data_IF_957228502619
#
_entry.id   IF_957228502619
#
_cell.length_a   1.000
_cell.length_b   1.000
_cell.length_c   1.000
_cell.angle_alpha   90.00
_cell.angle_beta   90.00
_cell.angle_gamma   90.00
#
_symmetry.space_group_name_H-M   'P 1'
#
loop_
_entity.id
_entity.type
_entity.pdbx_description
1 polymer ?
#
# COMPACT_ATOMS: atom_id res chain seq x y z
N UNK A 1 -39.35 -59.07 -17.22
CA UNK A 1 -39.55 -59.92 -18.44
C UNK A 1 -40.84 -59.95 -18.97
N UNK A 2 -40.64 -58.78 -19.32
CA UNK A 2 -42.11 -58.60 -20.86
C UNK A 2 -41.41 -57.04 -21.72
N UNK A 3 -41.63 -57.41 -22.75
CA UNK A 3 -41.47 -55.96 -23.65
C UNK A 3 -42.02 -55.67 -24.70
N UNK A 4 -42.90 -54.64 -24.93
CA UNK A 4 -43.72 -54.91 -25.93
C UNK A 4 -43.32 -53.31 -26.81
N UNK A 5 -43.08 -53.85 -27.46
CA UNK A 5 -43.11 -52.73 -29.22
C UNK A 5 -44.23 -51.61 -29.32
N UNK A 6 -43.37 -50.04 -29.48
CA UNK A 6 -44.03 -49.58 -30.89
C UNK A 6 -44.42 -47.93 -30.71
N UNK A 7 -44.19 -47.30 -31.17
CA UNK A 7 -43.93 -46.49 -32.96
C UNK A 7 -43.39 -45.17 -32.97
N UNK A 8 -42.60 -45.54 -34.16
CA UNK A 8 -41.85 -44.19 -34.37
C UNK A 8 -43.45 -43.49 -35.65
N UNK A 9 -43.46 -42.25 -35.24
CA UNK A 9 -43.85 -41.37 -36.03
C UNK A 9 -43.40 -39.93 -35.88
N UNK A 10 -43.00 -39.61 -37.11
CA UNK A 10 -42.18 -37.76 -37.68
C UNK A 10 -43.55 -37.50 -37.60
N UNK A 11 -43.17 -36.33 -36.77
CA UNK A 11 -44.02 -34.71 -37.37
C UNK A 11 -42.81 -33.55 -37.01
N UNK A 12 -43.06 -32.93 -38.02
CA UNK A 12 -42.68 -31.35 -38.45
C UNK A 12 -41.52 -30.72 -37.63
N UNK A 13 -40.61 -30.34 -37.90
CA UNK A 13 -39.84 -28.80 -37.32
C UNK A 13 -40.92 -27.86 -37.66
N UNK A 14 -41.28 -27.08 -35.92
CA UNK A 14 -41.40 -25.76 -35.99
C UNK A 14 -39.91 -25.11 -34.95
N UNK A 15 -39.61 -23.96 -35.50
CA UNK A 15 -38.65 -23.29 -34.82
C UNK A 15 -38.96 -23.12 -33.38
N UNK A 16 -38.00 -23.07 -32.76
CA UNK A 16 -37.91 -22.70 -31.12
C UNK A 16 -37.27 -21.39 -31.10
N UNK A 17 -38.34 -20.70 -30.06
CA UNK A 17 -38.29 -19.49 -30.27
C UNK A 17 -37.13 -19.40 -28.92
N UNK A 18 -35.90 -18.74 -29.76
CA UNK A 18 -35.04 -18.31 -28.69
C UNK A 18 -35.37 -17.49 -27.49
N UNK A 19 -35.30 -18.27 -26.61
CA UNK A 19 -35.92 -17.67 -25.29
C UNK A 19 -34.16 -16.68 -25.16
N UNK A 20 -33.84 -15.06 -24.92
CA UNK A 20 -33.04 -14.21 -24.40
C UNK A 20 -32.53 -14.52 -23.14
N UNK A 21 -31.56 -14.96 -22.05
CA UNK A 21 -31.33 -14.93 -21.15
C UNK A 21 -31.51 -13.56 -20.96
N UNK A 22 -32.16 -13.25 -19.91
CA UNK A 22 -32.48 -11.66 -18.91
C UNK A 22 -31.16 -11.45 -18.20
N UNK A 23 -30.76 -10.22 -18.55
CA UNK A 23 -29.34 -9.93 -18.15
C UNK A 23 -29.70 -8.87 -16.79
N UNK A 24 -30.09 -9.79 -15.51
CA UNK A 24 -29.93 -9.00 -14.17
C UNK A 24 -28.24 -8.90 -14.04
N UNK A 25 -28.11 -7.45 -14.51
CA UNK A 25 -26.91 -6.95 -14.38
C UNK A 25 -27.17 -6.39 -12.84
N UNK A 26 -26.90 -6.72 -11.52
CA UNK A 26 -27.07 -6.24 -10.44
C UNK A 26 -25.84 -5.78 -9.89
N UNK A 27 -25.26 -4.53 -10.72
CA UNK A 27 -23.96 -3.88 -10.11
C UNK A 27 -24.61 -3.17 -8.14
N UNK A 28 -23.81 -4.22 -7.90
CA UNK A 28 -23.32 -3.78 -6.30
C UNK A 28 -21.78 -3.04 -6.44
N UNK A 29 -22.73 -1.89 -5.81
CA UNK A 29 -21.86 -0.86 -5.33
C UNK A 29 -21.69 -0.76 -3.85
N UNK A 30 -20.37 -1.37 -3.55
CA UNK A 30 -19.89 -0.84 -2.21
C UNK A 30 -18.69 0.20 -1.72
N UNK A 31 -18.99 1.14 -0.56
CA UNK A 31 -18.89 2.34 -0.40
C UNK A 31 -17.07 2.17 -1.05
N UNK A 32 -16.62 3.42 -1.67
CA UNK A 32 -16.63 4.11 -2.03
C UNK A 32 -16.91 4.63 -3.10
N UNK A 33 -17.93 5.52 -3.39
CA UNK A 33 -18.70 6.38 -4.85
C UNK A 33 -17.63 7.20 -5.51
N UNK A 34 -17.18 6.01 -7.25
CA UNK A 34 -16.34 6.41 -7.71
C UNK A 34 -17.82 6.75 -8.55
N UNK A 35 -17.70 8.00 -9.13
CA UNK A 35 -18.63 8.71 -9.84
C UNK A 35 -18.71 7.82 -11.60
N UNK A 36 -19.89 7.53 -12.12
CA UNK A 36 -19.32 6.93 -13.60
C UNK A 36 -18.83 7.61 -14.83
N UNK A 37 -18.88 9.01 -14.36
CA UNK A 37 -18.76 10.55 -14.85
C UNK A 37 -17.48 10.59 -14.82
N UNK A 38 -16.43 10.12 -13.82
CA UNK A 38 -14.89 10.21 -14.62
C UNK A 38 -14.23 9.68 -15.49
N UNK A 39 -14.95 8.49 -15.81
CA UNK A 39 -14.67 7.61 -16.97
C UNK A 39 -14.80 8.00 -18.38
N UNK A 40 -15.79 8.99 -18.33
CA UNK A 40 -16.01 9.70 -19.60
C UNK A 40 -14.78 10.85 -20.07
N UNK A 41 -14.42 11.43 -19.08
CA UNK A 41 -13.45 12.95 -19.00
C UNK A 41 -12.12 12.39 -19.43
N UNK A 42 -11.89 10.86 -19.89
CA UNK A 42 -10.64 10.26 -20.07
C UNK A 42 -10.52 10.39 -21.58
N UNK A 43 -11.85 10.00 -22.59
CA UNK A 43 -11.62 9.86 -23.58
C UNK A 43 -12.09 11.11 -24.87
N UNK A 44 -12.22 12.97 -24.07
CA UNK A 44 -12.57 13.64 -24.84
C UNK A 44 -11.12 14.49 -24.87
N UNK A 45 -9.96 13.84 -24.71
CA UNK A 45 -8.65 15.01 -24.68
C UNK A 45 -8.10 14.18 -25.50
N UNK A 46 -8.42 13.37 -26.82
CA UNK A 46 -6.87 12.88 -27.63
C UNK A 46 -7.19 13.29 -29.06
N UNK A 47 -8.12 14.66 -29.16
CA UNK A 47 -8.09 15.13 -30.68
C UNK A 47 -7.55 16.75 -30.64
N UNK A 48 -6.39 16.60 -30.46
CA UNK A 48 -5.49 17.99 -30.99
C UNK A 48 -4.57 17.91 -32.36
N UNK A 49 -4.94 18.30 -33.61
CA UNK A 49 -3.95 18.43 -34.46
C UNK A 49 -2.84 19.28 -34.55
N UNK A 50 -1.65 19.86 -34.96
CA UNK A 50 -0.87 20.88 -35.45
C UNK A 50 -1.81 22.15 -35.63
N UNK A 51 -2.12 23.09 -36.03
CA UNK A 51 -2.37 24.12 -36.73
C UNK A 51 -1.17 25.48 -35.85
N UNK A 52 -0.29 25.58 -37.26
CA UNK A 52 0.60 27.09 -37.15
C UNK A 52 0.36 28.14 -36.19
N UNK A 53 1.07 28.84 -35.09
CA UNK A 53 0.29 30.07 -34.85
C UNK A 53 1.46 30.65 -33.87
N UNK A 54 2.58 30.57 -34.02
CA UNK A 54 3.74 31.11 -33.14
C UNK A 54 3.29 32.72 -32.91
N UNK A 55 3.40 33.36 -32.14
CA UNK A 55 3.29 34.85 -31.22
C UNK A 55 1.98 35.16 -30.48
N UNK A 56 1.52 34.42 -29.63
CA UNK A 56 0.86 34.44 -28.55
C UNK A 56 1.21 33.99 -27.19
N UNK A 57 2.13 33.37 -27.00
CA UNK A 57 2.24 32.04 -26.04
C UNK A 57 2.85 32.53 -24.37
N UNK A 58 3.12 34.13 -24.23
CA UNK A 58 4.03 34.25 -23.04
C UNK A 58 3.24 35.00 -21.93
N UNK A 59 1.82 35.28 -22.24
CA UNK A 59 0.88 35.65 -21.27
C UNK A 59 -0.77 34.69 -20.58
N UNK A 60 -0.21 33.10 -20.60
CA UNK A 60 -1.40 32.29 -20.12
C UNK A 60 -0.72 31.53 -18.93
N UNK A 61 0.62 32.07 -18.78
CA UNK A 61 0.77 31.51 -17.05
C UNK A 61 0.44 32.27 -16.00
N UNK A 62 -0.86 32.19 -15.93
CA UNK A 62 -1.55 32.79 -14.61
C UNK A 62 -2.67 32.16 -14.25
N UNK A 63 -2.99 31.75 -13.64
CA UNK A 63 -3.93 30.45 -12.49
C UNK A 63 -4.20 29.31 -13.23
N UNK A 64 -3.59 28.53 -12.37
CA UNK A 64 -3.54 26.87 -11.87
C UNK A 64 -4.17 27.38 -10.62
N UNK A 65 -5.86 26.90 -11.32
CA UNK A 65 -6.99 27.37 -10.28
C UNK A 65 -6.06 25.97 -8.73
N UNK A 66 -5.86 26.48 -7.66
CA UNK A 66 -6.02 25.64 -6.39
C UNK A 66 -6.92 24.51 -6.86
N UNK A 67 -6.68 23.56 -6.66
CA UNK A 67 -7.92 22.40 -6.52
C UNK A 67 -8.29 22.48 -5.54
N UNK A 68 -9.36 22.54 -5.68
CA UNK A 68 -10.30 22.39 -3.94
C UNK A 68 -10.66 20.89 -3.72
N UNK A 69 -10.11 20.77 -2.52
CA UNK A 69 -10.93 19.08 -1.98
C UNK A 69 -12.26 19.08 -1.76
N UNK A 70 -13.26 18.47 -2.17
CA UNK A 70 -14.55 17.60 -1.87
C UNK A 70 -14.14 17.14 -0.88
N UNK A 71 -14.58 17.01 0.09
CA UNK A 71 -14.97 16.09 1.24
C UNK A 71 -16.29 15.62 0.94
N UNK A 72 -16.34 14.35 0.68
CA UNK A 72 -17.65 13.07 0.63
C UNK A 72 -17.99 13.06 2.07
N UNK A 73 -19.12 14.35 2.70
CA UNK A 73 -19.42 13.44 4.16
C UNK A 73 -20.27 12.22 3.89
N UNK A 74 -21.56 12.45 2.53
CA UNK A 74 -22.03 11.07 2.79
C UNK A 74 -21.70 10.60 1.42
N UNK A 75 -21.56 9.02 1.33
CA UNK A 75 -21.25 7.97 2.53
C UNK A 75 -20.19 8.00 3.26
N UNK A 76 -18.73 8.77 3.07
CA UNK A 76 -17.92 8.46 3.33
C UNK A 76 -17.08 8.66 4.86
N UNK A 77 -17.37 9.71 5.22
CA UNK A 77 -17.05 10.36 6.50
C UNK A 77 -18.19 9.79 7.51
N UNK A 78 -19.13 9.69 6.95
CA UNK A 78 -20.45 8.94 7.81
C UNK A 78 -19.69 7.41 8.46
N UNK A 79 -19.12 6.65 7.35
CA UNK A 79 -18.74 5.31 7.58
C UNK A 79 -18.10 5.48 8.64
N UNK A 80 -16.36 6.12 7.91
CA UNK A 80 -15.26 6.21 9.23
C UNK A 80 -15.78 6.44 10.93
N UNK A 81 -16.88 7.82 11.21
CA UNK A 81 -17.53 8.05 11.72
C UNK A 81 -18.23 6.50 12.97
N UNK A 82 -19.04 5.98 11.94
CA UNK A 82 -19.49 4.51 12.54
C UNK A 82 -18.57 3.73 12.80
N UNK A 83 -17.46 3.19 12.27
CA UNK A 83 -16.41 2.82 12.46
C UNK A 83 -15.71 2.30 13.35
N UNK A 84 -15.61 4.39 13.81
CA UNK A 84 -14.27 3.97 14.40
C UNK A 84 -15.41 4.55 15.88
N UNK A 85 -16.56 4.66 16.29
CA UNK A 85 -17.42 4.76 17.32
C UNK A 85 -17.65 3.35 18.09
N UNK A 86 -18.36 2.30 17.12
CA UNK A 86 -17.97 0.79 17.05
C UNK A 86 -16.89 -0.08 17.47
N UNK A 87 -15.20 1.05 16.82
CA UNK A 87 -13.55 -0.11 17.32
C UNK A 87 -13.94 0.68 19.02
N UNK A 88 -14.13 1.83 18.84
CA UNK A 88 -13.64 2.52 20.40
C UNK A 88 -14.60 1.41 21.32
N UNK A 89 -16.31 1.73 21.24
CA UNK A 89 -16.72 0.64 21.89
C UNK A 89 -16.35 -0.75 21.76
N UNK A 90 -15.75 -1.62 20.91
CA UNK A 90 -15.16 -2.86 20.76
C UNK A 90 -14.01 -2.57 22.13
N UNK A 91 -13.20 -1.38 21.84
CA UNK A 91 -11.69 -1.50 22.89
C UNK A 91 -12.17 -1.51 24.10
N UNK A 92 -13.56 -1.02 24.83
CA UNK A 92 -13.80 -0.78 25.82
C UNK A 92 -14.51 -2.04 26.35
N UNK A 93 -15.19 -2.65 25.60
CA UNK A 93 -15.89 -4.00 25.67
C UNK A 93 -14.47 -5.35 26.07
N UNK A 94 -13.55 -5.43 25.22
CA UNK A 94 -12.22 -5.98 25.28
C UNK A 94 -11.65 -5.50 26.85
N UNK A 95 -11.50 -4.65 27.34
CA UNK A 95 -10.95 -3.97 28.46
C UNK A 95 -11.64 -4.66 29.67
N UNK A 96 -12.82 -4.67 29.62
CA UNK A 96 -14.22 -4.93 30.37
C UNK A 96 -14.36 -6.18 30.83
N UNK A 97 -14.94 -6.79 29.74
CA UNK A 97 -15.50 -7.95 29.39
C UNK A 97 -14.69 -9.36 28.70
N UNK A 98 -14.10 -9.10 27.66
CA UNK A 98 -13.47 -10.21 26.29
C UNK A 98 -12.88 -10.74 27.71
N UNK A 99 -12.70 -12.53 27.11
CA UNK A 99 -11.86 -13.37 27.52
C UNK A 99 -10.60 -13.52 27.05
N UNK A 100 -9.83 -13.55 27.99
CA UNK A 100 -7.54 -13.04 27.09
C UNK A 100 -7.96 -14.24 25.83
N UNK A 101 -8.21 -15.44 25.71
CA UNK A 101 -8.60 -16.26 24.79
C UNK A 101 -9.15 -15.12 23.35
N UNK A 102 -10.36 -14.58 23.39
CA UNK A 102 -10.88 -13.98 22.74
C UNK A 102 -9.91 -12.58 22.55
N UNK A 103 -9.10 -12.02 23.17
CA UNK A 103 -7.87 -11.11 22.87
C UNK A 103 -6.52 -11.58 22.11
N UNK A 104 -6.19 -12.65 22.83
CA UNK A 104 -5.27 -13.46 21.84
C UNK A 104 -5.62 -14.01 20.19
N UNK A 105 -6.83 -14.25 20.58
CA UNK A 105 -7.23 -14.71 18.69
C UNK A 105 -7.49 -13.10 18.10
N UNK A 106 -7.64 -12.32 18.55
CA UNK A 106 -7.78 -10.95 17.94
C UNK A 106 -6.56 -10.54 17.44
N UNK A 107 -5.49 -11.13 18.20
CA UNK A 107 -4.30 -10.20 17.98
C UNK A 107 -3.78 -11.38 17.10
N UNK A 108 -4.08 -12.26 17.04
CA UNK A 108 -3.60 -13.48 16.02
C UNK A 108 -4.07 -12.84 14.40
N UNK A 109 -5.56 -13.03 14.95
CA UNK A 109 -6.26 -12.88 13.23
C UNK A 109 -5.91 -11.20 12.87
N UNK A 110 -5.65 -10.37 13.36
CA UNK A 110 -4.80 -8.93 13.39
C UNK A 110 -3.80 -9.48 12.69
N UNK A 111 -2.84 -9.95 13.01
CA UNK A 111 -1.07 -10.25 12.59
C UNK A 111 -1.55 -10.95 11.41
N UNK A 112 -2.36 -12.06 11.18
CA UNK A 112 -2.49 -12.60 10.15
C UNK A 112 -2.86 -11.97 8.85
N UNK A 113 -3.86 -10.76 9.44
CA UNK A 113 -4.46 -9.46 8.45
C UNK A 113 -3.63 -8.74 7.79
N UNK A 114 -2.59 -8.06 8.95
CA UNK A 114 -1.63 -7.31 8.84
C UNK A 114 -0.59 -7.79 7.58
N UNK A 115 -0.06 -9.30 7.47
CA UNK A 115 0.53 -10.22 6.80
C UNK A 115 0.08 -10.44 5.75
N UNK A 116 -1.23 -10.30 5.08
CA UNK A 116 -2.04 -10.09 3.77
C UNK A 116 -1.78 -8.74 3.08
N UNK A 117 -1.11 -7.76 4.06
CA UNK A 117 -1.03 -6.62 3.36
C UNK A 117 0.20 -6.30 3.08
N UNK A 118 0.87 -6.70 4.27
CA UNK A 118 2.98 -6.40 4.14
C UNK A 118 3.55 -7.58 3.26
N UNK A 119 3.52 -8.79 3.15
CA UNK A 119 4.13 -9.77 2.39
C UNK A 119 2.97 -10.27 1.41
N UNK A 120 1.84 -9.89 1.47
CA UNK A 120 1.22 -10.09 0.04
C UNK A 120 1.28 -8.87 -0.63
N UNK A 121 0.06 -7.91 -0.53
CA UNK A 121 -0.48 -6.79 -1.13
C UNK A 121 0.62 -5.85 -1.95
N UNK A 122 1.50 -5.23 -0.45
CA UNK A 122 2.87 -4.73 -0.46
C UNK A 122 4.42 -5.54 -1.50
N UNK A 123 5.03 -6.25 -0.38
CA UNK A 123 6.03 -6.65 -1.10
C UNK A 123 5.48 -7.92 -2.72
N UNK A 124 4.61 -8.48 -2.26
CA UNK A 124 4.62 -9.44 -3.29
C UNK A 124 4.00 -8.86 -4.66
N UNK A 125 2.86 -8.68 -4.30
CA UNK A 125 2.23 -7.72 -5.67
C UNK A 125 2.69 -6.56 -6.40
N UNK A 126 2.61 -5.56 -5.20
CA UNK A 126 3.07 -3.96 -5.62
C UNK A 126 4.22 -3.95 -6.26
N UNK A 127 5.49 -4.59 -5.11
CA UNK A 127 6.98 -4.58 -5.24
C UNK A 127 7.34 -5.70 -6.40
N UNK A 128 6.49 -6.59 -6.52
CA UNK A 128 7.62 -8.12 -6.91
C UNK A 128 9.03 -8.59 -6.02
N UNK A 129 9.09 -8.40 -5.10
CA UNK A 129 10.07 -8.37 -4.32
C UNK A 129 10.81 -9.78 -4.05
N UNK A 130 9.50 -10.67 -3.88
CA UNK A 130 9.85 -12.06 -3.97
C UNK A 130 8.66 -12.96 -4.59
N UNK A 131 9.26 -13.90 -5.33
CA UNK A 131 8.14 -15.09 -5.62
C UNK A 131 7.21 -15.89 -4.57
N UNK A 132 5.75 -16.33 -4.99
CA UNK A 132 5.12 -16.97 -4.24
C UNK A 132 4.66 -18.55 -5.08
N UNK A 133 4.72 -19.58 -4.37
CA UNK A 133 3.67 -20.85 -4.96
C UNK A 133 2.26 -20.36 -4.52
N UNK A 134 1.21 -21.10 -5.81
CA UNK A 134 -0.25 -20.13 -5.21
C UNK A 134 -0.73 -21.19 -4.03
N UNK A 135 -0.25 -22.04 -3.32
CA UNK A 135 -0.74 -22.03 -1.73
C UNK A 135 -0.43 -20.75 -0.99
N UNK A 136 0.87 -20.67 -1.22
CA UNK A 136 0.84 -18.93 -0.19
C UNK A 136 0.27 -17.98 -0.98
N UNK A 137 -0.02 -17.56 -2.38
CA UNK A 137 -0.55 -16.82 -2.66
C UNK A 137 -2.02 -16.42 -2.37
N UNK A 138 -2.83 -18.28 -2.23
CA UNK A 138 -4.15 -18.27 -1.35
C UNK A 138 -4.56 -17.55 -0.41
N UNK A 139 -3.45 -18.23 0.83
CA UNK A 139 -3.41 -17.28 2.07
C UNK A 139 -3.34 -16.39 2.23
N UNK A 140 -2.28 -15.51 1.25
CA UNK A 140 -1.75 -14.20 1.59
C UNK A 140 -3.19 -13.23 1.05
N UNK A 141 -4.22 -14.45 0.17
CA UNK A 141 -5.45 -13.63 -0.53
C UNK A 141 -6.18 -13.71 0.62
N UNK A 142 -6.20 -14.68 1.38
CA UNK A 142 -7.43 -15.12 2.51
C UNK A 142 -6.91 -13.87 3.19
N UNK A 143 -6.26 -13.80 4.21
CA UNK A 143 -5.35 -12.89 4.76
C UNK A 143 -5.37 -11.34 4.60
N UNK A 144 -5.22 -10.80 3.48
CA UNK A 144 -5.42 -9.55 2.57
C UNK A 144 -7.74 -9.53 2.93
N UNK A 145 -7.85 -10.67 2.64
CA UNK A 145 -9.65 -10.08 2.90
C UNK A 145 -9.62 -9.83 4.45
N UNK A 146 -9.35 -10.50 5.23
CA UNK A 146 -9.29 -10.56 6.43
C UNK A 146 -8.97 -8.92 6.79
N UNK A 147 -7.56 -8.21 6.22
CA UNK A 147 -7.31 -6.71 5.99
C UNK A 147 -8.36 -5.86 6.23
N UNK A 148 -9.21 -5.82 4.79
CA UNK A 148 -10.23 -5.23 4.35
C UNK A 148 -10.09 -3.66 3.96
N UNK A 149 -9.16 -3.74 3.35
CA UNK A 149 -8.50 -2.50 2.65
C UNK A 149 -8.14 -2.37 0.82
N UNK A 150 -9.90 -2.33 0.53
CA UNK A 150 -9.92 -2.70 -1.36
C UNK A 150 -9.26 -4.12 -1.54
N UNK A 151 -9.56 -4.27 -2.62
CA UNK A 151 -8.93 -5.34 -3.40
C UNK A 151 -7.53 -5.22 -3.57
N UNK A 152 -6.68 -6.38 -3.80
CA UNK A 152 -5.50 -6.61 -4.84
C UNK A 152 -5.04 -5.60 -5.49
N UNK A 153 -5.97 -5.61 -6.68
CA UNK A 153 -5.02 -5.03 -7.86
C UNK A 153 -5.69 -3.42 -7.34
N UNK A 154 -6.78 -2.83 -6.82
CA UNK A 154 -6.73 -1.48 -6.55
C UNK A 154 -5.55 -1.28 -5.52
N UNK A 155 -5.55 -1.76 -4.22
CA UNK A 155 -4.23 -1.53 -3.51
C UNK A 155 -3.16 -1.72 -4.53
N UNK A 156 -2.83 -2.34 -4.84
CA UNK A 156 -1.29 -2.35 -5.54
C UNK A 156 -1.44 -1.32 -6.97
N UNK A 157 -2.46 -0.64 -7.17
CA UNK A 157 -2.34 0.28 -8.04
C UNK A 157 -1.89 1.78 -7.44
N UNK A 158 -3.13 1.61 -6.22
CA UNK A 158 -2.62 3.31 -5.80
C UNK A 158 -1.46 3.00 -5.01
N UNK A 159 -0.67 2.16 -4.63
CA UNK A 159 0.41 2.06 -3.81
C UNK A 159 1.70 2.18 -4.70
N UNK A 160 1.44 1.70 -5.97
CA UNK A 160 2.59 1.35 -7.35
C UNK A 160 2.88 3.54 -7.65
N UNK A 161 1.10 4.34 -7.46
CA UNK A 161 0.82 5.48 -7.76
C UNK A 161 2.03 6.29 -6.77
N UNK A 162 1.95 5.82 -5.19
CA UNK A 162 2.38 6.51 -4.55
C UNK A 162 3.86 6.43 -4.30
N UNK A 163 4.37 5.52 -4.81
CA UNK A 163 5.83 5.06 -5.15
C UNK A 163 6.27 6.02 -6.44
N UNK A 164 5.73 5.95 -7.37
CA UNK A 164 6.40 6.94 -8.63
C UNK A 164 5.60 8.48 -8.49
N UNK A 165 4.90 8.73 -7.76
CA UNK A 165 4.54 10.60 -7.35
C UNK A 165 4.46 10.98 -6.17
N UNK A 166 5.10 10.21 -5.39
CA UNK A 166 5.30 10.54 -3.85
C UNK A 166 5.28 12.02 -3.84
N UNK A 167 4.76 12.54 -2.58
CA UNK A 167 4.72 13.75 -2.28
C UNK A 167 4.44 14.84 -3.40
N UNK A 168 3.29 14.74 -4.31
CA UNK A 168 2.85 15.77 -5.66
C UNK A 168 0.83 15.61 -5.49
N UNK A 169 0.45 15.70 -6.16
CA UNK A 169 -0.75 15.70 -6.36
C UNK A 169 -1.40 14.45 -7.09
N UNK A 170 -0.49 13.37 -7.69
CA UNK A 170 -0.69 11.94 -8.14
C UNK A 170 -0.81 11.05 -6.74
N UNK A 171 0.10 11.73 -5.53
CA UNK A 171 0.17 10.97 -4.84
C UNK A 171 -1.28 10.55 -3.73
N UNK A 172 -1.52 9.49 -3.82
CA UNK A 172 -2.75 9.35 -3.21
C UNK A 172 -3.36 9.65 -2.25
N UNK A 173 -2.25 9.94 -0.71
CA UNK A 173 -2.50 10.00 0.64
C UNK A 173 -0.94 11.04 0.38
N UNK A 174 -0.93 12.00 -0.28
CA UNK A 174 0.50 13.24 -0.42
C UNK A 174 0.03 13.60 1.14
N UNK A 175 1.46 13.62 2.26
CA UNK A 175 1.97 14.02 2.98
C UNK A 175 1.87 15.54 3.43
N UNK A 176 1.78 15.75 2.01
CA UNK A 176 2.51 17.52 1.85
C UNK A 176 0.77 17.93 2.57
N UNK A 177 -0.17 17.36 2.00
CA UNK A 177 -1.70 17.87 2.46
C UNK A 177 -1.69 18.41 4.38
N UNK A 178 -0.80 17.25 4.97
CA UNK A 178 -0.70 17.18 6.49
C UNK A 178 -0.72 15.91 6.96
N UNK A 179 -0.95 15.61 8.53
CA UNK A 179 -1.09 14.57 8.84
C UNK A 179 -2.71 13.79 8.84
N UNK A 180 -3.47 14.51 9.03
CA UNK A 180 -4.89 14.29 9.02
C UNK A 180 -5.12 13.49 7.79
N UNK A 181 -4.78 14.52 5.98
CA UNK A 181 -5.00 13.59 5.07
C UNK A 181 -3.97 12.70 4.91
N UNK A 182 -3.15 12.51 4.85
CA UNK A 182 -2.50 11.35 4.70
C UNK A 182 -2.61 9.78 5.63
N UNK A 183 -3.58 10.44 6.71
CA UNK A 183 -3.91 9.35 7.65
C UNK A 183 -4.88 8.47 7.30
N UNK A 184 -6.52 9.63 7.25
CA UNK A 184 -7.66 8.82 6.97
C UNK A 184 -8.03 9.95 5.80
N UNK A 185 -8.35 11.18 5.73
CA UNK A 185 -8.64 12.11 5.18
C UNK A 185 -8.60 12.07 3.74
N UNK A 186 -7.90 11.48 3.17
CA UNK A 186 -7.71 10.82 1.58
C UNK A 186 -8.73 10.13 1.37
N UNK A 187 -9.33 9.36 2.05
CA UNK A 187 -10.76 8.29 2.05
C UNK A 187 -11.90 8.89 1.96
N UNK A 188 -11.76 10.23 2.62
CA UNK A 188 -12.82 11.51 3.07
C UNK A 188 -13.42 11.62 1.98
N UNK A 189 -12.34 11.78 0.94
CA UNK A 189 -12.22 13.01 -0.09
C UNK A 189 -12.48 12.28 -1.20
N UNK A 190 -12.76 13.16 -2.49
CA UNK A 190 -12.90 12.99 -3.83
C UNK A 190 -11.30 12.64 -4.33
N UNK A 191 -10.55 11.85 -4.93
CA UNK A 191 -9.74 11.67 -5.63
C UNK A 191 -8.79 13.11 -6.47
N UNK A 192 -7.70 13.59 -5.81
CA UNK A 192 -7.03 14.98 -7.20
C UNK A 192 -7.38 13.95 -8.47
N UNK A 193 -7.46 14.59 -9.55
CA UNK A 193 -7.33 14.11 -10.53
C UNK A 193 -6.64 14.13 -11.83
N UNK A 194 -4.81 14.31 -11.42
CA UNK A 194 -3.68 13.43 -11.01
C UNK A 194 -3.79 12.61 -10.91
N UNK A 195 -4.17 12.10 -9.20
CA UNK A 195 -4.13 10.43 -9.06
C UNK A 195 -5.10 9.68 -9.90
N UNK A 196 -5.98 9.99 -10.64
CA UNK A 196 -6.61 9.21 -11.63
C UNK A 196 -5.80 8.92 -12.57
N UNK A 197 -5.41 10.57 -13.54
CA UNK A 197 -4.57 9.98 -14.60
C UNK A 197 -3.66 9.34 -14.49
N UNK A 198 -2.99 9.55 -13.64
CA UNK A 198 -1.31 9.19 -13.41
C UNK A 198 -1.68 7.76 -13.16
N UNK A 199 -2.94 7.63 -12.24
CA UNK A 199 -2.79 5.60 -11.75
C UNK A 199 -3.19 5.22 -13.38
N UNK A 200 -3.84 5.58 -14.13
CA UNK A 200 -4.35 4.66 -15.63
C UNK A 200 -2.87 4.41 -16.50
N UNK A 201 -1.77 5.11 -15.88
CA UNK A 201 -0.43 4.96 -16.75
C UNK A 201 0.45 4.39 -16.05
N UNK A 202 0.23 3.54 -14.71
CA UNK A 202 0.70 2.97 -13.89
C UNK A 202 0.23 0.84 -14.67
N UNK A 203 1.18 0.59 -14.84
CA UNK A 203 1.49 -1.03 -15.31
C UNK A 203 1.11 -1.80 -14.36
N UNK A 204 -0.23 -2.54 -14.33
CA UNK A 204 -1.00 -3.48 -13.50
C UNK A 204 -1.27 -4.79 -13.88
N UNK A 205 -0.47 -5.60 -15.60
CA UNK A 205 -0.55 -6.05 -15.77
C UNK A 205 -0.67 -7.41 -15.48
N UNK A 206 0.24 -7.82 -15.15
CA UNK A 206 1.48 -8.30 -14.25
C UNK A 206 0.10 -9.05 -13.05
N UNK A 207 -0.58 -7.75 -11.91
CA UNK A 207 -1.61 -8.06 -11.09
C UNK A 207 -2.69 -8.87 -11.49
N UNK A 208 -3.12 -8.53 -12.85
CA UNK A 208 -4.37 -8.83 -13.57
C UNK A 208 -4.27 -10.01 -14.20
N UNK A 209 -3.24 -10.46 -14.13
CA UNK A 209 -2.53 -11.74 -14.95
C UNK A 209 -2.60 -12.53 -14.11
N UNK A 210 -2.53 -12.96 -12.36
CA UNK A 210 -2.30 -13.61 -11.78
C UNK A 210 -3.93 -14.32 -11.01
N UNK A 211 -4.05 -15.26 -11.22
CA UNK A 211 -5.63 -15.68 -11.05
C UNK A 211 -5.91 -15.78 -10.09
N UNK A 212 -5.13 -15.64 -8.74
CA UNK A 212 -5.71 -15.48 -7.32
C UNK A 212 -6.23 -13.99 -7.19
N UNK A 213 -5.68 -12.84 -7.84
CA UNK A 213 -6.19 -11.59 -7.76
C UNK A 213 -7.15 -11.43 -8.46
N UNK A 214 -7.18 -12.10 -9.53
CA UNK A 214 -8.58 -11.57 -9.94
C UNK A 214 -9.40 -12.43 -9.59
N UNK A 215 -9.59 -13.80 -8.76
CA UNK A 215 -10.59 -14.25 -8.02
C UNK A 215 -11.06 -13.60 -7.10
N UNK A 216 -10.06 -12.89 -5.87
CA UNK A 216 -10.47 -12.04 -5.09
C UNK A 216 -10.88 -10.52 -5.38
N UNK A 217 -10.40 -10.20 -6.64
CA UNK A 217 -11.09 -8.49 -7.34
C UNK A 217 -12.43 -9.21 -7.57
N UNK A 218 -12.97 -10.40 -8.09
CA UNK A 218 -14.29 -10.70 -8.35
C UNK A 218 -15.19 -10.91 -7.47
N UNK A 219 -15.11 -11.31 -6.04
CA UNK A 219 -15.42 -11.93 -4.84
C UNK A 219 -15.19 -10.84 -3.92
N UNK A 220 -14.80 -9.71 -3.93
CA UNK A 220 -13.75 -9.17 -2.94
C UNK A 220 -14.90 -8.99 -1.80
N UNK A 221 -15.92 -8.70 -2.32
CA UNK A 221 -17.10 -8.19 -0.91
C UNK A 221 -17.65 -9.20 -0.40
N UNK A 222 -18.09 -10.44 -0.65
CA UNK A 222 -18.81 -11.88 -0.24
C UNK A 222 -17.27 -12.34 0.71
N UNK A 223 -16.38 -12.19 0.22
CA UNK A 223 -15.00 -12.84 0.63
C UNK A 223 -14.60 -11.70 1.99
N UNK A 224 -14.59 -10.55 2.11
CA UNK A 224 -13.96 -9.63 3.04
C UNK A 224 -15.47 -10.00 3.58
N UNK A 225 -16.62 -9.93 3.50
CA UNK A 225 -17.92 -10.11 4.50
C UNK A 225 -17.24 -11.13 5.09
N UNK A 226 -16.84 -12.11 4.77
CA UNK A 226 -16.96 -13.63 5.52
C UNK A 226 -15.54 -13.43 6.01
N UNK A 227 -14.60 -13.39 5.66
CA UNK A 227 -13.31 -13.24 6.80
C UNK A 227 -12.99 -12.31 7.22
N UNK A 228 -13.31 -11.22 7.13
CA UNK A 228 -13.36 -9.83 8.01
C UNK A 228 -14.14 -9.75 9.10
N UNK A 229 -15.30 -10.45 9.04
CA UNK A 229 -16.58 -9.79 10.08
C UNK A 229 -16.96 -10.96 10.35
N UNK A 230 -17.64 -12.04 9.68
CA UNK A 230 -18.30 -13.37 10.04
C UNK A 230 -17.66 -14.20 10.81
N UNK A 231 -16.30 -14.60 9.97
CA UNK A 231 -15.64 -16.12 10.64
C UNK A 231 -14.69 -15.05 12.15
N UNK A 232 -14.12 -14.06 11.78
CA UNK A 232 -14.12 -12.85 13.28
C UNK A 232 -14.74 -13.23 14.75
N UNK A 233 -16.04 -12.81 13.99
CA UNK A 233 -17.55 -12.93 15.26
C UNK A 233 -17.85 -13.97 15.72
N UNK A 234 -17.44 -15.29 14.66
CA UNK A 234 -18.33 -16.92 14.88
C UNK A 234 -16.97 -16.95 15.68
N UNK A 235 -15.62 -17.43 15.12
CA UNK A 235 -14.85 -18.22 15.60
C UNK A 235 -14.52 -18.31 17.12
N UNK A 236 -14.66 -16.63 18.08
CA UNK A 236 -14.27 -16.51 19.11
C UNK A 236 -15.67 -17.36 19.90
N UNK A 237 -17.17 -17.00 19.70
CA UNK A 237 -18.24 -17.77 20.29
C UNK A 237 -17.94 -18.97 19.78
N UNK A 238 -17.56 -20.31 18.88
CA UNK A 238 -17.28 -21.17 18.64
C UNK A 238 -16.38 -21.89 19.70
N UNK A 239 -15.46 -21.49 19.64
CA UNK A 239 -13.80 -21.79 20.49
C UNK A 239 -13.83 -21.44 21.70
N UNK A 240 -14.51 -20.20 22.14
CA UNK A 240 -14.04 -19.59 23.37
C UNK A 240 -15.39 -19.66 24.40
N UNK A 241 -16.61 -19.93 23.85
CA UNK A 241 -17.68 -18.97 24.37
C UNK A 241 -18.27 -18.30 24.61
N UNK A 242 -17.25 -17.05 23.78
CA UNK A 242 -17.28 -15.60 24.01
C UNK A 242 -19.09 -15.47 23.46
N UNK A 243 -19.33 -14.12 24.18
CA UNK A 243 -20.68 -13.35 23.85
C UNK A 243 -20.79 -12.65 22.72
N UNK A 244 -21.39 -12.96 21.79
CA UNK A 244 -21.78 -12.34 20.43
C UNK A 244 -21.50 -10.47 20.27
N UNK A 245 -21.31 -9.84 21.53
CA UNK A 245 -21.28 -8.30 21.52
C UNK A 245 -20.12 -8.32 21.64
N UNK A 246 -19.29 -9.29 22.54
CA UNK A 246 -17.89 -8.92 23.00
C UNK A 246 -17.16 -10.07 21.83
N UNK A 247 -17.57 -10.66 20.59
CA UNK A 247 -17.16 -11.19 19.48
C UNK A 247 -17.36 -10.43 18.75
N UNK A 248 -18.27 -9.72 17.98
CA UNK A 248 -18.48 -8.66 16.80
C UNK A 248 -17.32 -7.06 17.28
N UNK A 249 -18.02 -6.69 18.50
CA UNK A 249 -17.53 -5.86 19.02
C UNK A 249 -15.80 -5.35 19.15
N UNK A 250 -15.25 -6.48 20.00
CA UNK A 250 -13.95 -6.84 20.25
C UNK A 250 -13.21 -7.34 19.34
N UNK A 251 -13.51 -8.24 19.17
CA UNK A 251 -12.61 -9.33 18.15
C UNK A 251 -12.62 -8.79 16.61
N UNK A 252 -14.02 -8.56 16.19
CA UNK A 252 -14.16 -7.93 14.53
C UNK A 252 -13.58 -6.58 14.82
N UNK A 253 -14.76 -5.69 15.38
CA UNK A 253 -14.23 -4.13 15.19
C UNK A 253 -13.49 -3.39 15.68
N UNK A 254 -12.96 -3.55 16.68
CA UNK A 254 -11.96 -2.78 17.52
C UNK A 254 -10.66 -3.12 16.73
N UNK A 255 -10.34 -4.50 16.51
CA UNK A 255 -9.21 -5.04 15.81
C UNK A 255 -9.00 -4.85 14.28
N UNK A 256 -10.33 -4.59 14.06
CA UNK A 256 -10.45 -3.28 12.49
C UNK A 256 -9.69 -2.49 12.60
N UNK A 257 -10.35 -1.60 13.45
CA UNK A 257 -9.70 0.21 13.53
C UNK A 257 -8.70 -0.08 13.58
N UNK A 258 -8.16 -0.73 15.01
CA UNK A 258 -6.80 -1.13 14.73
C UNK A 258 -5.73 -0.99 14.34
N UNK A 259 -5.88 -2.22 13.31
CA UNK A 259 -5.48 -2.53 11.91
C UNK A 259 -5.39 -1.43 10.86
N UNK A 260 -6.70 -0.81 10.61
CA UNK A 260 -6.93 0.16 9.83
C UNK A 260 -5.33 1.36 10.16
N UNK A 261 -5.42 1.60 11.60
CA UNK A 261 -5.00 2.70 12.14
C UNK A 261 -3.10 2.42 11.66
N UNK A 262 -2.93 1.41 12.46
CA UNK A 262 -1.36 1.11 11.72
C UNK A 262 -1.32 0.80 10.87
N UNK A 263 -2.00 0.56 9.80
CA UNK A 263 -1.63 1.01 8.46
C UNK A 263 -1.30 2.30 8.24
N UNK A 264 -2.24 2.85 8.55
CA UNK A 264 -2.35 4.37 7.97
C UNK A 264 -1.31 5.45 8.25
N UNK A 265 -0.62 4.95 9.66
CA UNK A 265 0.72 5.31 10.15
C UNK A 265 1.89 4.96 8.84
N UNK A 266 1.57 4.40 8.34
CA UNK A 266 2.99 3.82 7.22
C UNK A 266 2.56 5.83 6.75
N UNK A 267 1.29 5.64 5.66
CA UNK A 267 1.39 6.58 5.27
C UNK A 267 1.61 8.11 6.08
N UNK A 268 1.05 8.32 7.08
CA UNK A 268 1.16 9.64 8.18
C UNK A 268 2.87 9.52 8.64
N UNK A 269 2.48 9.00 9.65
CA UNK A 269 3.81 9.01 10.78
C UNK A 269 5.44 8.64 10.28
N UNK A 270 4.92 7.88 9.28
CA UNK A 270 6.37 7.46 8.15
C UNK A 270 6.78 8.06 7.36
N UNK A 271 5.86 9.49 7.19
CA UNK A 271 6.42 9.88 5.92
C UNK A 271 6.84 11.74 6.63
N UNK A 272 6.41 12.06 8.18
CA UNK A 272 6.98 12.88 8.91
C UNK A 272 7.85 12.73 10.17
N UNK A 273 7.69 12.06 11.31
CA UNK A 273 8.77 11.37 11.93
C UNK A 273 9.18 10.63 12.35
N UNK A 274 10.81 11.13 11.93
CA UNK A 274 11.78 10.48 11.98
C UNK A 274 12.93 10.29 11.55
N UNK A 275 14.04 9.53 11.35
CA UNK A 275 15.47 9.20 10.25
C UNK A 275 15.08 9.78 9.44
N UNK A 276 16.18 9.96 8.33
CA UNK A 276 16.32 9.53 6.51
C UNK A 276 18.04 9.44 7.04
N UNK A 277 18.13 8.10 6.86
CA UNK A 277 19.89 7.57 7.06
C UNK A 277 19.97 6.83 5.52
N UNK A 278 18.95 7.07 4.66
CA UNK A 278 19.44 6.47 3.19
C UNK A 278 19.39 7.35 2.30
N UNK A 279 17.92 8.56 2.89
CA UNK A 279 17.85 9.58 1.77
C UNK A 279 17.00 10.69 2.44
N UNK A 280 17.78 11.57 2.88
CA UNK A 280 16.88 13.35 3.45
C UNK A 280 15.93 13.51 2.51
N UNK A 281 15.87 13.79 1.10
CA UNK A 281 15.28 14.38 -0.15
C UNK A 281 14.14 13.94 -0.03
N UNK A 282 13.57 12.78 0.36
CA UNK A 282 12.43 12.51 0.07
C UNK A 282 11.76 12.19 1.48
N UNK A 283 10.35 12.75 1.58
CA UNK A 283 9.36 12.61 3.21
C UNK A 283 9.64 11.62 4.02
N UNK A 284 9.94 9.98 3.49
CA UNK A 284 9.77 9.03 3.96
C UNK A 284 10.54 8.76 5.03
N UNK A 285 10.28 8.51 6.33
CA UNK A 285 11.17 8.29 7.69
C UNK A 285 11.31 6.87 7.99
N UNK A 286 12.76 6.33 8.81
CA UNK A 286 12.06 5.75 9.86
C UNK A 286 11.61 5.78 11.18
N UNK A 287 10.65 4.83 11.63
CA UNK A 287 9.96 5.21 12.62
C UNK A 287 9.75 3.83 13.18
N UNK A 288 10.64 3.56 14.99
CA UNK A 288 10.58 2.40 15.48
C UNK A 288 9.00 2.25 15.84
N UNK A 289 8.43 3.47 16.01
CA UNK A 289 6.97 2.52 16.55
C UNK A 289 6.06 2.50 15.89
N UNK A 290 6.26 2.81 14.26
CA UNK A 290 5.22 2.32 13.48
C UNK A 290 6.17 1.01 12.76
N UNK A 291 7.45 0.72 12.91
CA UNK A 291 7.70 -0.90 12.65
C UNK A 291 7.31 -1.76 13.61
N UNK A 292 7.33 -1.34 15.00
CA UNK A 292 6.00 -2.18 15.72
C UNK A 292 4.72 -2.60 15.55
N UNK A 293 4.25 -0.90 15.15
CA UNK A 293 2.56 -1.18 14.69
C UNK A 293 2.32 -2.26 13.52
N UNK A 294 3.36 -1.59 12.73
CA UNK A 294 2.71 -2.52 11.10
C UNK A 294 3.80 -3.61 11.02
N UNK A 295 4.05 -4.07 11.61
CA UNK A 295 4.64 -5.69 11.54
C UNK A 295 5.91 -5.10 10.49
N UNK A 296 6.76 -4.87 10.84
CA UNK A 296 7.90 -4.11 9.86
C UNK A 296 7.77 -2.73 9.23
N UNK A 297 6.72 -2.71 8.81
CA UNK A 297 6.57 -1.36 7.75
C UNK A 297 7.05 -0.11 8.17
N UNK A 298 8.06 0.31 9.13
CA UNK A 298 7.88 1.63 9.69
C UNK A 298 9.67 2.19 9.50
N UNK A 299 10.65 0.84 8.47
CA UNK A 299 11.79 1.33 8.04
C UNK A 299 11.45 1.88 6.63
N UNK A 300 10.62 3.31 6.62
CA UNK A 300 9.90 3.50 5.47
C UNK A 300 10.96 4.79 4.23
N UNK A 301 12.05 5.06 4.79
CA UNK A 301 13.15 5.55 4.50
C UNK A 301 13.89 4.72 3.39
N UNK A 302 14.11 3.28 4.14
CA UNK A 302 14.90 2.40 3.61
C UNK A 302 13.56 2.02 2.33
N UNK A 303 12.71 1.69 2.47
CA UNK A 303 11.79 0.97 1.56
C UNK A 303 11.83 2.24 -0.11
N UNK A 304 11.73 3.10 0.36
CA UNK A 304 10.76 3.91 -0.45
C UNK A 304 12.75 4.15 -1.53
N UNK A 305 13.32 4.26 -0.82
CA UNK A 305 14.94 4.03 -1.07
C UNK A 305 15.52 3.10 -2.30
N UNK A 306 14.83 1.51 -1.75
CA UNK A 306 15.51 0.52 -2.22
C UNK A 306 13.62 -0.56 -2.01
N UNK A 307 12.63 -0.14 -3.11
CA UNK A 307 11.57 -0.52 -2.58
C UNK A 307 11.11 -1.80 -3.79
N UNK A 308 12.13 -2.85 -3.91
CA UNK A 308 12.62 -3.75 -3.99
C UNK A 308 13.20 -4.88 -3.55
N UNK A 309 13.48 -4.61 -2.66
CA UNK A 309 13.57 -5.12 -1.44
C UNK A 309 12.85 -5.98 -0.56
N UNK A 310 13.40 -7.26 -0.66
CA UNK A 310 11.95 -7.74 0.42
C UNK A 310 11.95 -7.96 1.51
N UNK A 311 12.51 -7.55 2.02
CA UNK A 311 12.42 -6.97 3.76
C UNK A 311 12.18 -5.67 3.85
N UNK A 312 12.07 -4.52 2.91
CA UNK A 312 11.81 -3.47 3.41
C UNK A 312 12.74 -3.32 5.05
N UNK A 313 13.47 -3.41 4.66
CA UNK A 313 14.43 -2.80 6.01
C UNK A 313 16.10 -3.25 5.57
N UNK A 314 16.95 -2.47 6.14
CA UNK A 314 18.10 -3.18 6.17
C UNK A 314 18.43 -4.23 6.71
N UNK A 315 17.67 -4.55 8.68
CA UNK A 315 17.83 -5.52 9.21
C UNK A 315 17.43 -6.79 9.55
N UNK A 316 16.71 -6.76 8.09
CA UNK A 316 15.83 -8.30 7.91
C UNK A 316 14.73 -8.67 9.10
N UNK A 317 14.84 -9.06 10.26
CA UNK A 317 13.82 -10.13 10.33
C UNK A 317 13.96 -9.19 11.70
N UNK A 318 14.91 -7.93 12.31
CA UNK A 318 14.70 -7.46 13.60
C UNK A 318 13.37 -6.21 13.55
N UNK A 319 13.14 -6.26 14.66
CA UNK A 319 11.35 -5.66 14.85
C UNK A 319 10.75 -6.12 13.51
N UNK A 320 10.89 -7.21 12.36
CA UNK A 320 10.50 -6.91 11.24
C UNK A 320 9.46 -8.59 10.90
N UNK A 321 8.35 -8.95 11.43
CA UNK A 321 7.94 -10.57 11.76
C UNK A 321 7.37 -10.26 10.11
N UNK A 322 6.97 -9.36 9.31
CA UNK A 322 6.88 -9.85 7.89
C UNK A 322 7.82 -10.58 7.20
N UNK A 323 9.17 -10.06 7.55
CA UNK A 323 10.15 -10.69 7.00
C UNK A 323 10.47 -12.14 7.75
N UNK A 324 10.26 -12.30 8.73
CA UNK A 324 10.40 -13.51 9.37
C UNK A 324 9.31 -14.28 8.56
N UNK A 325 8.12 -13.88 8.65
CA UNK A 325 7.22 -14.89 8.06
C UNK A 325 7.51 -15.00 6.48
N UNK A 326 7.76 -14.17 5.59
CA UNK A 326 8.47 -14.54 4.45
C UNK A 326 9.61 -15.74 4.17
N UNK A 327 10.62 -15.35 5.06
CA UNK A 327 11.60 -16.65 5.32
C UNK A 327 11.30 -18.00 5.25
N UNK A 328 10.54 -18.01 6.44
CA UNK A 328 9.46 -19.14 6.99
C UNK A 328 9.43 -19.90 5.59
N UNK A 329 8.35 -18.83 5.01
CA UNK A 329 7.78 -19.53 3.74
C UNK A 329 8.44 -20.39 2.69
N UNK A 330 9.80 -19.40 2.57
CA UNK A 330 10.94 -19.43 1.46
C UNK A 330 11.78 -20.77 2.23
N UNK A 331 11.77 -21.42 3.48
CA UNK A 331 12.38 -22.39 3.97
C UNK A 331 11.74 -23.78 3.82
N UNK A 332 9.73 -23.11 4.26
CA UNK A 332 9.08 -24.18 3.47
C UNK A 332 8.83 -24.50 2.20
N UNK A 333 9.52 -23.75 1.20
CA UNK A 333 9.71 -23.62 -0.58
C UNK A 333 8.31 -22.71 -0.78
N UNK A 334 7.46 -22.45 -0.76
CA UNK A 334 6.24 -21.56 -0.78
C UNK A 334 6.79 -20.30 -1.23
N UNK A 335 7.99 -19.39 -0.80
CA UNK A 335 8.31 -18.32 -1.45
C UNK A 335 10.02 -18.69 -1.87
N UNK A 336 9.86 -17.80 -3.10
CA UNK A 336 11.52 -18.01 -3.42
C UNK A 336 11.70 -16.65 -4.12
N UNK A 337 13.08 -16.28 -4.84
CA UNK A 337 13.46 -15.34 -5.60
C UNK A 337 13.54 -13.79 -4.86
N UNK A 338 13.98 -14.44 -3.57
CA UNK A 338 14.02 -12.94 -2.32
C UNK A 338 15.13 -11.99 -2.91
N UNK A 339 14.59 -10.84 -3.49
CA UNK A 339 15.26 -10.27 -3.87
C UNK A 339 15.91 -8.95 -2.61
N UNK A 340 17.28 -8.82 -2.41
CA UNK A 340 18.03 -7.97 -1.51
C UNK A 340 18.77 -6.67 -1.91
N UNK A 341 18.73 -6.02 -1.71
CA UNK A 341 19.91 -4.81 -1.48
C UNK A 341 21.53 -5.35 -0.89
N UNK A 342 22.19 -5.33 -1.91
CA UNK A 342 23.95 -5.29 -0.84
C UNK A 342 24.16 -4.20 -0.52
N UNK A 343 24.84 -4.38 0.90
CA UNK A 343 25.61 -3.98 1.98
C UNK A 343 26.54 -2.72 0.96
N UNK A 344 27.20 -2.94 0.14
CA UNK A 344 27.61 -2.06 -0.46
C UNK A 344 27.09 -0.60 -0.98
N UNK A 345 25.69 -1.14 -1.61
CA UNK A 345 24.72 -0.26 -2.21
C UNK A 345 24.17 0.39 -1.26
N UNK A 346 23.63 -0.24 -0.23
CA UNK A 346 22.84 0.37 1.24
C UNK A 346 23.90 1.51 1.84
N UNK A 347 25.45 1.19 1.99
CA UNK A 347 26.69 1.82 2.41
C UNK A 347 26.73 3.26 1.13
N UNK A 348 26.95 3.52 -0.01
CA UNK A 348 27.38 4.27 -0.83
C UNK A 348 25.63 4.93 -0.90
N UNK A 349 24.76 4.00 -0.86
CA UNK A 349 23.71 5.29 -0.54
C UNK A 349 23.54 6.35 0.31
N UNK A 350 23.25 5.65 1.74
CA UNK A 350 23.65 6.42 2.87
C UNK A 350 24.70 7.32 3.12
N UNK A 351 26.30 7.34 2.83
CA UNK A 351 26.89 8.48 2.16
C UNK A 351 26.85 9.32 1.35
N UNK A 352 26.17 8.98 0.12
CA UNK A 352 25.38 10.12 -0.70
C UNK A 352 24.61 11.15 -0.38
N UNK A 353 23.30 10.57 0.35
CA UNK A 353 22.00 10.81 0.41
C UNK A 353 21.48 10.57 1.92
N UNK A 354 22.16 10.06 3.00
CA UNK A 354 21.44 10.34 3.95
C UNK A 354 21.75 11.66 5.04
N UNK A 355 21.34 11.75 5.90
CA UNK A 355 21.11 12.61 6.74
C UNK A 355 22.16 12.45 8.44
N UNK A 356 23.35 11.48 8.00
CA UNK A 356 24.02 10.90 8.78
C UNK A 356 23.35 10.79 9.63
N UNK A 357 22.33 9.96 10.36
CA UNK A 357 21.98 9.34 11.69
C UNK A 357 22.77 7.97 11.74
N UNK A 358 22.46 6.84 10.21
CA UNK A 358 23.23 5.71 10.26
C UNK A 358 25.04 5.60 10.67
N UNK A 359 25.57 6.52 9.66
CA UNK A 359 27.07 6.51 10.31
C UNK A 359 27.15 7.07 11.47
N UNK A 360 26.31 8.07 12.19
CA UNK A 360 26.57 8.41 13.96
C UNK A 360 26.22 6.77 14.97
N UNK A 361 25.55 6.24 13.96
CA UNK A 361 24.95 5.19 14.72
C UNK A 361 26.21 3.68 14.95
N UNK A 362 26.57 3.61 13.47
CA UNK A 362 27.92 3.19 13.10
C UNK A 362 28.92 3.32 13.86
N UNK A 363 29.50 4.55 14.13
CA UNK A 363 30.83 5.31 14.62
C UNK A 363 30.54 4.75 16.40
N UNK A 364 28.86 4.60 16.63
CA UNK A 364 28.87 4.58 18.42
C UNK A 364 29.02 2.89 18.87
N UNK A 365 28.25 2.38 18.17
CA UNK A 365 28.97 0.93 18.40
C UNK A 365 29.93 0.25 17.87
N UNK A 366 30.34 0.96 16.88
CA UNK A 366 31.83 -0.03 16.64
C UNK A 366 33.65 0.71 16.82
N UNK A 367 33.16 1.61 18.46
CA UNK A 367 34.14 1.37 19.37
C UNK A 367 35.29 1.89 18.79
N UNK A 368 36.04 3.19 18.29
CA UNK A 368 37.61 3.09 17.99
C UNK A 368 37.76 2.65 16.33
N UNK A 369 37.13 1.61 16.25
CA UNK A 369 37.81 0.57 14.78
C UNK A 369 37.25 1.23 13.59
N UNK A 370 36.44 1.96 13.59
CA UNK A 370 35.97 2.67 12.26
C UNK A 370 36.82 4.18 11.81
N UNK A 371 37.30 4.85 12.79
CA UNK A 371 38.33 5.45 12.68
C UNK A 371 39.81 5.19 11.90
N UNK A 372 39.61 4.25 11.38
CA UNK A 372 40.91 3.53 11.13
C UNK A 372 40.91 3.47 9.57
N UNK A 373 39.66 2.62 8.89
CA UNK A 373 39.10 2.51 7.63
C UNK A 373 38.54 3.59 7.04
N UNK A 374 38.17 4.60 7.46
CA UNK A 374 37.08 5.52 6.93
C UNK A 374 38.25 6.96 6.55
N UNK A 375 39.70 6.88 7.49
CA UNK A 375 40.58 7.86 6.64
C UNK A 375 41.25 7.13 5.81
N UNK A 376 40.93 5.69 6.03
CA UNK A 376 42.11 5.30 4.46
C UNK A 376 40.90 5.61 3.18
N UNK A 377 39.74 5.57 3.10
CA UNK A 377 38.90 5.45 2.09
C UNK A 377 38.61 7.51 1.53
N UNK A 378 38.40 8.03 2.52
CA UNK A 378 37.82 9.34 2.65
C UNK A 378 38.84 10.49 2.08
N UNK A 379 39.85 9.72 2.00
CA UNK A 379 41.03 11.00 1.93
C UNK A 379 40.79 11.45 0.57
N UNK A 380 41.04 10.27 -0.54
CA UNK A 380 40.65 10.55 -2.30
C UNK A 380 39.14 11.36 -2.05
N UNK A 381 38.41 10.90 -1.66
CA UNK A 381 37.10 11.99 -1.74
C UNK A 381 36.91 13.26 -0.77
N UNK A 382 38.13 13.56 0.06
CA UNK A 382 37.78 14.93 0.57
C UNK A 382 39.03 15.92 -0.56
N UNK A 383 40.08 15.49 -0.55
CA UNK A 383 40.45 15.94 -1.82
C UNK A 383 40.14 16.46 -3.09
N UNK A 384 39.40 15.56 -3.85
CA UNK A 384 38.24 15.44 -4.92
C UNK A 384 37.08 16.99 -4.40
N UNK A 385 37.12 16.97 -3.38
CA UNK A 385 36.07 18.36 -2.78
C UNK A 385 36.32 19.21 -2.75
N UNK A 386 37.86 19.55 -2.43
CA UNK A 386 38.83 20.71 -2.29
C UNK A 386 39.10 21.22 -3.30
N UNK A 387 39.78 20.26 -4.36
CA UNK A 387 39.83 20.49 -5.68
C UNK A 387 39.03 21.32 -6.75
N UNK A 388 37.84 20.95 -6.71
CA UNK A 388 36.25 21.62 -6.95
C UNK A 388 36.05 22.48 -5.93
N UNK A 389 37.09 23.23 -5.42
CA UNK A 389 36.62 24.62 -4.62
C UNK A 389 37.37 25.88 -4.87
N UNK A 390 38.57 25.31 -5.62
CA UNK A 390 39.56 25.98 -6.38
C UNK A 390 39.42 26.50 -7.40
N UNK A 391 38.51 27.09 -7.54
CA UNK A 391 38.29 28.23 -9.18
C UNK A 391 39.19 29.62 -8.93
N UNK A 392 40.31 29.90 -9.61
CA UNK A 392 40.61 31.21 -8.53
C UNK A 392 39.69 32.66 -9.21
N UNK A 393 39.04 33.31 -8.34
CA UNK A 393 38.34 34.41 -8.26
C UNK A 393 39.26 35.34 -9.66
N UNK A 394 38.93 35.54 -10.52
CA UNK A 394 39.93 36.76 -11.40
C UNK A 394 39.25 37.69 -10.94
N UNK A 395 40.58 38.23 -10.35
CA UNK A 395 40.39 40.25 -9.86
C UNK A 395 40.39 40.60 -11.43
N UNK A 396 39.14 41.21 -11.66
CA UNK A 396 39.14 42.53 -12.50
C UNK A 396 39.20 44.18 -11.83
N UNK A 397 40.44 44.18 -11.68
CA UNK A 397 40.72 46.14 -11.92
C UNK A 397 41.01 46.30 -13.31
N UNK A 398 40.39 47.68 -13.53
CA UNK A 398 40.87 48.14 -14.23
C UNK A 398 39.71 49.32 -14.78
N UNK A 399 40.13 50.65 -13.75
CA UNK A 399 39.66 51.88 -14.42
C UNK A 399 40.33 52.22 -15.96
N UNK A 400 39.14 52.68 -16.39
CA UNK A 400 39.35 53.94 -17.76
C UNK A 400 38.14 54.82 -18.13
N UNK A 401 37.62 55.32 -18.29
CA UNK A 401 36.56 56.50 -18.66
C UNK A 401 36.06 56.88 -17.74
#
# INVERSE_FOLDING_TARGET
MVQTRSQVEVTAVRPVQVVRPMKRTLTQRTVVALDEKDTAAATVISNDKPGNGANHADNELSSQSVFQTKVVWFPNVAVFVVLHSLGLYGVYLACVKAKWESWLFAVIWGISAGLGVTAGAHRLWSHKSYKARTPLRILLMIFNCMACQNDIHEWCRDHRVHHKYSETNADPHNVNRGFFFAHVGWLMCKKHPDVIRKGASVDCTDILEDPVVRFQRKFYVPLTAFWCFAVSTILPMLMYDESLDVAFFSCTMARYVISLNFTWLVNSAAHLWGNKPYNKWISPVENTFVTLAAIGEGFHNFHHTFPFDYRTSEFGMKLNLTTAFINLMAKCGQAYELKTVSNDVIEKRSLRTGDGTRIRAVELHSGSAYKRNSERNLLPLRRRILEFSAFPRSSEHSSFG
#
